data_IF_260583892727
#
_entry.id   IF_260583892727
#
_cell.length_a   1.000
_cell.length_b   1.000
_cell.length_c   1.000
_cell.angle_alpha   90.00
_cell.angle_beta   90.00
_cell.angle_gamma   90.00
#
_symmetry.space_group_name_H-M   'P 1'
#
loop_
_entity.id
_entity.type
_entity.pdbx_description
1 polymer ?
#
# COMPACT_ATOMS: atom_id res chain seq x y z
N UNK A 1 -5.85 -11.19 17.75
CA UNK A 1 -6.78 -10.95 16.86
C UNK A 1 -6.41 -9.40 16.34
N UNK A 2 -6.34 -9.20 15.22
CA UNK A 2 -6.28 -7.56 14.69
C UNK A 2 -7.44 -7.03 14.41
N UNK A 3 -7.75 -5.52 15.32
CA UNK A 3 -8.71 -5.03 15.21
C UNK A 3 -8.42 -4.00 14.14
N UNK A 4 -7.39 -3.63 13.77
CA UNK A 4 -7.26 -2.94 12.43
C UNK A 4 -5.79 -3.58 11.54
N UNK A 5 -5.78 -3.65 10.36
CA UNK A 5 -4.69 -4.31 9.50
C UNK A 5 -4.78 -3.00 8.16
N UNK A 6 -3.66 -2.42 8.08
CA UNK A 6 -3.53 -1.50 6.90
C UNK A 6 -2.59 -2.11 5.91
N UNK A 7 -3.29 -2.35 4.75
CA UNK A 7 -2.72 -3.26 3.33
C UNK A 7 -2.24 -1.88 2.63
N UNK A 8 -1.01 -1.95 2.22
CA UNK A 8 -0.42 -1.17 1.21
C UNK A 8 -0.49 -1.79 0.01
N UNK A 9 -1.34 -1.20 -1.25
CA UNK A 9 -1.93 -1.73 -2.24
C UNK A 9 -0.62 -0.88 -3.36
N UNK A 10 -0.29 -1.66 -4.15
CA UNK A 10 0.59 -1.28 -5.39
C UNK A 10 0.19 -1.13 -6.99
N UNK A 11 -1.76 -1.68 -7.40
CA UNK A 11 -2.52 -1.93 -7.78
C UNK A 11 -1.89 -3.11 -8.69
N UNK A 12 -0.84 -3.96 -8.15
CA UNK A 12 -0.42 -5.15 -9.03
C UNK A 12 -1.57 -5.93 -8.85
N UNK A 13 -1.27 -7.03 -10.12
CA UNK A 13 -2.41 -8.41 -9.30
C UNK A 13 -1.70 -9.21 -8.55
N UNK A 14 -0.66 -9.00 -8.21
CA UNK A 14 0.21 -9.53 -6.67
C UNK A 14 -0.93 -8.86 -5.35
N UNK A 15 -1.80 -7.93 -5.24
CA UNK A 15 -2.20 -7.74 -4.39
C UNK A 15 -2.92 -8.50 -4.09
N UNK A 16 -3.72 -9.19 -4.82
CA UNK A 16 -4.83 -10.27 -4.89
C UNK A 16 -4.80 -11.32 -3.62
N UNK A 17 -3.16 -11.70 -3.62
CA UNK A 17 -2.76 -12.69 -2.43
C UNK A 17 -2.83 -12.28 -1.21
N UNK A 18 -2.26 -10.68 -0.93
CA UNK A 18 -2.42 -9.72 0.34
C UNK A 18 -3.94 -9.75 0.62
N UNK A 19 -4.75 -9.60 -0.12
CA UNK A 19 -5.89 -9.56 0.29
C UNK A 19 -6.84 -10.36 0.70
N UNK A 20 -5.91 -11.60 0.01
CA UNK A 20 -6.98 -12.81 0.79
C UNK A 20 -6.30 -13.33 1.91
N UNK A 21 -5.24 -13.06 2.31
CA UNK A 21 -4.48 -13.52 3.52
C UNK A 21 -4.93 -12.72 4.40
N UNK A 22 -5.55 -11.26 4.16
CA UNK A 22 -5.60 -9.88 5.10
C UNK A 22 -7.12 -10.86 5.68
N UNK A 23 -8.02 -11.36 4.60
CA UNK A 23 -9.58 -11.85 5.06
C UNK A 23 -9.32 -12.80 5.75
N UNK A 24 -8.25 -13.76 5.38
CA UNK A 24 -7.98 -14.63 7.01
C UNK A 24 -7.39 -14.26 7.95
N UNK A 25 -6.73 -13.47 8.16
CA UNK A 25 -6.11 -12.81 9.85
C UNK A 25 -7.35 -11.98 10.10
N UNK A 26 -8.20 -11.36 9.28
CA UNK A 26 -9.54 -10.42 10.00
C UNK A 26 -10.26 -11.24 10.57
N UNK A 27 -11.47 -10.95 11.14
CA UNK A 27 -12.11 -11.40 11.95
C UNK A 27 -13.19 -10.11 11.29
N UNK A 28 -14.32 -10.97 10.53
CA UNK A 28 -15.29 -10.72 9.41
C UNK A 28 -15.95 -9.53 10.28
N UNK A 29 -16.26 -9.41 11.78
CA UNK A 29 -16.92 -8.17 11.82
C UNK A 29 -16.43 -7.53 13.24
N UNK A 30 -15.26 -7.71 12.80
CA UNK A 30 -14.10 -6.82 14.60
C UNK A 30 -12.94 -6.41 13.62
N UNK A 31 -12.52 -6.90 12.40
CA UNK A 31 -11.40 -5.91 12.24
C UNK A 31 -11.33 -5.29 11.08
N UNK A 32 -11.02 -4.03 11.24
CA UNK A 32 -11.43 -2.74 10.10
C UNK A 32 -9.64 -2.60 9.24
N UNK A 33 -10.50 -3.08 7.92
CA UNK A 33 -8.95 -3.24 6.55
C UNK A 33 -9.30 -1.84 6.35
N UNK A 34 -7.96 -1.24 6.30
CA UNK A 34 -7.26 0.21 5.61
C UNK A 34 -6.79 -0.51 4.19
N UNK A 35 -7.21 0.10 3.10
CA UNK A 35 -6.19 0.19 2.23
C UNK A 35 -5.58 1.29 2.15
N UNK A 36 -4.41 1.70 1.69
CA UNK A 36 -3.80 2.72 1.61
C UNK A 36 -2.76 2.25 0.10
N UNK A 37 -2.89 3.63 -1.02
CA UNK A 37 -2.18 3.38 -2.29
C UNK A 37 -1.20 4.67 -2.37
N UNK A 38 -0.05 4.53 -2.03
CA UNK A 38 0.71 5.60 -2.37
C UNK A 38 0.60 5.93 -3.68
N UNK A 39 0.83 7.56 -3.76
CA UNK A 39 0.96 7.83 -5.16
C UNK A 39 1.94 8.54 -4.88
N UNK A 40 2.69 8.73 -5.77
CA UNK A 40 4.44 9.09 -6.36
C UNK A 40 3.56 10.10 -6.71
N UNK A 41 3.73 11.45 -6.60
CA UNK A 41 3.98 12.65 -7.25
C UNK A 41 5.32 13.26 -7.45
N UNK A 42 5.51 13.97 -8.79
CA UNK A 42 6.82 14.40 -9.00
C UNK A 42 6.87 15.70 -8.17
N UNK A 43 7.47 15.65 -6.63
CA UNK A 43 7.81 16.44 -5.98
C UNK A 43 9.60 16.07 -5.85
N UNK A 44 10.27 17.38 -6.84
CA UNK A 44 11.35 17.70 -6.33
C UNK A 44 12.72 16.92 -7.13
N UNK A 45 12.23 17.33 -8.48
CA UNK A 45 13.35 17.24 -9.32
C UNK A 45 14.28 18.67 -8.76
N UNK A 46 15.04 18.54 -7.80
CA UNK A 46 15.73 19.89 -7.47
C UNK A 46 16.79 20.42 -8.79
N UNK A 47 16.46 21.50 -8.92
CA UNK A 47 16.81 22.10 -10.19
C UNK A 47 18.36 22.52 -9.66
N UNK A 48 19.16 20.79 -10.34
CA UNK A 48 20.64 20.55 -10.31
C UNK A 48 21.08 19.42 -10.40
N UNK A 49 20.47 18.68 -10.54
CA UNK A 49 20.60 16.86 -10.79
C UNK A 49 21.32 16.59 -12.20
N UNK A 50 20.94 17.35 -13.11
CA UNK A 50 21.97 17.10 -14.45
C UNK A 50 23.23 17.85 -14.92
N UNK A 51 23.91 17.38 -14.31
CA UNK A 51 25.41 17.83 -14.44
C UNK A 51 26.65 17.05 -14.52
N UNK A 52 26.45 15.45 -14.68
CA UNK A 52 27.07 14.55 -14.93
C UNK A 52 26.63 13.30 -15.60
N UNK A 53 26.31 14.04 -16.79
CA UNK A 53 26.48 12.65 -17.96
C UNK A 53 27.00 13.22 -19.42
#
# INVERSE_FOLDING_TARGET
>A
MYDSILIPVDLSTTNEHVLATARELASSDQTDLQLLHVIETLQDEEPGEMDDF
#
